data_IF_480560624256
#
_entry.id   IF_480560624256
#
_cell.length_a   1.000
_cell.length_b   1.000
_cell.length_c   1.000
_cell.angle_alpha   90.00
_cell.angle_beta   90.00
_cell.angle_gamma   90.00
#
_symmetry.space_group_name_H-M   'P 1'
#
loop_
_entity.id
_entity.type
_entity.pdbx_description
1 polymer ?
#
# COMPACT_ATOMS: atom_id res chain seq x y z
N UNK A 1 4.45 27.77 -21.81
CA UNK A 1 4.36 26.44 -20.82
C UNK A 1 5.33 26.83 -19.34
N UNK A 2 4.83 27.51 -18.19
CA UNK A 2 5.11 28.12 -16.97
C UNK A 2 6.32 26.94 -16.81
N UNK A 3 7.06 27.82 -15.54
CA UNK A 3 8.13 26.70 -15.41
C UNK A 3 7.74 26.23 -13.96
N UNK A 4 7.67 24.70 -13.90
CA UNK A 4 7.13 24.30 -13.04
C UNK A 4 8.11 24.45 -11.78
N UNK A 5 7.94 24.55 -10.45
CA UNK A 5 9.31 24.35 -9.58
C UNK A 5 9.47 22.60 -9.21
N UNK A 6 10.61 22.56 -9.62
CA UNK A 6 11.40 21.11 -9.31
C UNK A 6 11.88 20.83 -7.71
N UNK A 7 12.05 19.93 -7.44
CA UNK A 7 11.35 18.54 -8.60
C UNK A 7 9.89 18.54 -7.96
N UNK A 8 8.99 18.03 -9.11
CA UNK A 8 8.04 18.11 -9.77
C UNK A 8 6.91 16.78 -8.37
N UNK A 9 6.04 17.52 -7.61
CA UNK A 9 5.62 17.08 -6.61
C UNK A 9 4.60 15.41 -6.88
N UNK A 10 5.03 14.22 -6.05
CA UNK A 10 4.58 13.02 -6.86
C UNK A 10 5.28 12.35 -8.08
N UNK A 11 6.12 12.86 -8.15
CA UNK A 11 7.56 12.27 -8.53
C UNK A 11 8.96 11.93 -7.93
N UNK A 12 9.05 10.96 -8.73
CA UNK A 12 10.66 9.80 -8.47
C UNK A 12 11.34 10.72 -9.30
N UNK A 13 12.24 11.21 -8.98
CA UNK A 13 13.61 11.36 -9.79
C UNK A 13 14.06 10.03 -10.05
N UNK A 14 15.20 10.05 -11.08
CA UNK A 14 15.56 8.70 -11.82
C UNK A 14 16.31 8.11 -10.75
N UNK A 15 17.38 9.17 -10.49
CA UNK A 15 18.48 9.02 -9.63
C UNK A 15 18.50 10.12 -8.21
N UNK A 16 18.92 9.53 -6.98
CA UNK A 16 19.41 10.72 -6.04
C UNK A 16 20.24 10.98 -5.80
N UNK A 17 20.51 12.42 -6.23
CA UNK A 17 22.12 12.82 -6.20
C UNK A 17 22.11 13.40 -4.98
N UNK A 18 24.15 13.79 -4.53
CA UNK A 18 24.18 14.27 -3.21
C UNK A 18 23.45 15.09 -2.97
N UNK A 19 23.47 16.16 -3.49
CA UNK A 19 22.86 17.11 -3.33
C UNK A 19 21.71 17.43 -4.39
N UNK A 20 20.48 17.73 -3.54
CA UNK A 20 19.17 17.19 -4.73
C UNK A 20 18.52 18.56 -4.82
N UNK A 21 19.25 19.67 -4.28
CA UNK A 21 19.58 21.29 -4.96
C UNK A 21 19.74 21.48 -6.33
N UNK A 22 21.00 20.29 -6.48
CA UNK A 22 21.75 20.76 -7.93
C UNK A 22 21.00 19.51 -9.25
N UNK A 23 19.91 18.79 -8.86
CA UNK A 23 19.29 18.15 -9.59
C UNK A 23 18.89 18.70 -11.02
N UNK A 24 19.25 17.98 -12.01
CA UNK A 24 19.17 18.69 -13.47
C UNK A 24 18.53 17.57 -14.07
N UNK A 25 17.56 16.27 -13.80
CA UNK A 25 17.51 15.34 -13.80
C UNK A 25 15.79 15.01 -14.59
N UNK A 26 15.40 13.63 -14.91
CA UNK A 26 14.21 13.37 -15.55
C UNK A 26 13.08 13.06 -14.05
N UNK A 27 12.31 14.36 -13.59
CA UNK A 27 11.21 14.02 -12.83
C UNK A 27 10.31 12.86 -13.92
N UNK A 28 9.88 12.27 -12.97
CA UNK A 28 9.07 11.32 -12.99
C UNK A 28 9.30 10.06 -13.79
N UNK A 29 10.30 9.59 -13.72
CA UNK A 29 11.18 8.20 -14.02
C UNK A 29 10.03 7.20 -13.63
N UNK A 30 9.67 6.63 -14.73
CA UNK A 30 8.53 5.31 -14.36
C UNK A 30 9.07 4.34 -13.42
N UNK A 31 9.79 4.04 -12.88
CA UNK A 31 10.22 2.94 -11.89
C UNK A 31 10.26 3.73 -10.82
N UNK A 32 10.01 5.15 -10.85
CA UNK A 32 9.97 5.76 -9.56
C UNK A 32 8.07 5.13 -9.18
N UNK A 33 6.91 4.76 -9.81
CA UNK A 33 6.20 4.06 -9.25
C UNK A 33 6.17 2.69 -8.58
N UNK A 34 7.71 2.70 -8.55
CA UNK A 34 8.34 1.13 -7.83
C UNK A 34 7.80 1.37 -6.40
N UNK A 35 7.59 2.51 -5.17
CA UNK A 35 7.28 3.07 -3.88
C UNK A 35 6.10 2.49 -4.13
N UNK A 36 5.09 2.81 -4.64
CA UNK A 36 3.81 2.43 -4.50
C UNK A 36 4.08 1.10 -4.74
N UNK A 37 4.21 0.60 -5.51
CA UNK A 37 4.32 -0.57 -5.25
C UNK A 37 4.81 -1.80 -4.12
N UNK A 38 5.86 -1.30 -3.61
CA UNK A 38 6.68 -1.79 -2.24
C UNK A 38 5.46 -1.46 -1.39
N UNK A 39 4.86 -0.43 -1.47
CA UNK A 39 3.96 0.06 -0.24
C UNK A 39 2.90 -0.85 -0.12
N UNK A 40 2.38 -1.08 -1.27
CA UNK A 40 0.89 -2.00 -1.40
C UNK A 40 1.81 -3.35 -1.17
N UNK A 41 2.60 -4.03 -1.50
CA UNK A 41 3.42 -5.02 -1.06
C UNK A 41 3.51 -5.50 0.34
N UNK A 42 4.25 -4.85 0.26
CA UNK A 42 5.09 -4.53 1.29
C UNK A 42 5.19 -4.24 2.58
N UNK A 43 3.93 -3.12 2.81
CA UNK A 43 3.84 -2.39 4.37
C UNK A 43 2.28 -2.93 4.26
N UNK A 44 1.16 -2.65 3.45
CA UNK A 44 0.20 -2.66 3.56
C UNK A 44 -0.48 -4.58 3.54
N UNK A 45 0.79 -4.97 2.82
CA UNK A 45 0.88 -6.80 2.67
C UNK A 45 -0.02 -7.01 1.48
N UNK A 46 -0.93 -6.63 0.43
CA UNK A 46 -1.13 -7.06 -0.70
C UNK A 46 -0.40 -7.69 -1.62
N UNK A 47 -1.15 -9.17 -1.55
CA UNK A 47 -0.26 -9.62 -2.53
C UNK A 47 -1.19 -10.85 -3.75
N UNK A 48 -0.84 -11.22 -4.85
CA UNK A 48 -1.78 -11.67 -5.65
C UNK A 48 -1.67 -13.26 -5.15
N UNK A 49 -2.73 -14.31 -5.56
CA UNK A 49 -2.34 -15.44 -5.23
C UNK A 49 -2.25 -16.23 -6.38
N UNK A 50 -1.51 -17.18 -6.37
CA UNK A 50 -1.64 -18.45 -7.40
C UNK A 50 -2.55 -18.81 -7.67
N UNK A 51 -3.43 -18.83 -6.87
CA UNK A 51 -5.04 -19.57 -7.54
C UNK A 51 -5.44 -18.08 -8.14
N UNK A 52 -5.43 -18.55 -9.97
CA UNK A 52 -5.91 -17.57 -10.60
C UNK A 52 -7.20 -17.93 -11.29
N UNK A 53 -8.00 -18.82 -11.26
CA UNK A 53 -9.75 -18.95 -10.81
C UNK A 53 -10.76 -18.42 -10.49
N UNK A 54 -10.19 -17.68 -9.28
CA UNK A 54 -10.79 -16.66 -8.53
C UNK A 54 -10.26 -15.41 -7.73
N UNK A 55 -10.89 -14.81 -7.70
CA UNK A 55 -10.74 -13.72 -7.00
C UNK A 55 -9.91 -13.94 -5.31
N UNK A 56 -9.04 -14.40 -5.51
CA UNK A 56 -8.29 -15.03 -4.43
C UNK A 56 -6.57 -13.57 -4.28
N UNK A 57 -6.40 -13.38 -3.21
CA UNK A 57 -4.95 -12.73 -2.57
C UNK A 57 -4.93 -13.14 -1.21
N UNK A 58 -3.06 -12.47 -1.04
CA UNK A 58 -3.13 -12.75 0.16
C UNK A 58 -2.83 -10.99 1.14
N UNK A 59 -3.09 -11.52 2.53
CA UNK A 59 -2.82 -10.36 2.92
C UNK A 59 -2.18 -10.52 4.18
N UNK A 60 -0.73 -9.77 4.46
CA UNK A 60 0.79 -9.81 5.19
C UNK A 60 0.71 -8.49 5.53
N UNK A 61 0.23 -7.99 6.39
CA UNK A 61 0.33 -6.76 6.80
C UNK A 61 2.05 -6.69 7.75
N UNK A 62 2.37 -5.61 7.18
CA UNK A 62 4.02 -5.22 7.99
C UNK A 62 4.49 -4.20 8.76
N UNK A 63 3.23 -3.34 9.45
CA UNK A 63 3.22 -2.18 9.93
C UNK A 63 4.59 -2.09 10.34
N UNK A 64 5.80 -1.08 10.34
CA UNK A 64 6.80 -1.45 11.53
C UNK A 64 6.23 -0.71 13.19
N UNK A 65 7.11 -0.95 13.99
CA UNK A 65 6.74 -0.62 15.67
C UNK A 65 6.09 0.62 15.78
N UNK A 66 6.95 1.79 14.89
CA UNK A 66 6.69 2.98 15.23
C UNK A 66 5.01 3.13 14.55
N UNK A 67 4.68 2.74 13.63
CA UNK A 67 3.33 2.62 13.26
C UNK A 67 1.93 1.54 14.26
N UNK A 68 2.35 0.73 14.76
CA UNK A 68 1.28 -0.23 15.52
C UNK A 68 1.14 1.32 17.06
N UNK A 69 0.86 2.27 16.90
CA UNK A 69 0.07 3.08 17.46
C UNK A 69 -1.56 2.89 18.02
N UNK A 70 -2.06 2.29 18.89
CA UNK A 70 -3.25 2.02 19.28
C UNK A 70 -4.39 3.33 18.93
N UNK A 71 -5.63 2.83 17.98
CA UNK A 71 -6.57 2.94 17.71
C UNK A 71 -5.75 3.75 16.18
N UNK A 72 -4.59 3.86 15.47
CA UNK A 72 -4.53 4.57 14.12
C UNK A 72 -4.54 3.67 12.88
N UNK A 73 -4.97 4.47 12.19
CA UNK A 73 -5.63 3.50 11.38
C UNK A 73 -4.85 3.99 9.88
N UNK A 74 -5.28 2.68 8.86
CA UNK A 74 -3.96 3.42 7.54
C UNK A 74 -5.07 2.48 6.70
N UNK A 75 -4.97 3.36 5.56
CA UNK A 75 -6.14 2.59 4.13
C UNK A 75 -5.57 2.95 3.13
N UNK A 76 -6.03 1.78 2.41
CA UNK A 76 -5.76 2.27 0.86
C UNK A 76 -7.26 1.51 0.38
N UNK A 77 -7.57 2.76 -0.21
CA UNK A 77 -8.80 2.85 -1.45
C UNK A 77 -8.83 2.29 -2.66
N UNK A 78 -9.91 2.40 -3.56
CA UNK A 78 -10.23 1.67 -4.54
C UNK A 78 -8.90 1.50 -5.68
N UNK A 79 -8.83 0.27 -4.78
CA UNK A 79 -7.66 -0.68 -5.54
C UNK A 79 -8.39 -2.05 -6.35
N UNK A 80 -7.58 -2.05 -7.52
CA UNK A 80 -8.19 -2.94 -8.43
C UNK A 80 -7.93 -4.34 -8.76
N UNK A 81 -8.43 -5.22 -8.61
CA UNK A 81 -7.51 -6.82 -8.07
C UNK A 81 -8.76 -7.71 -9.66
N UNK A 82 -8.39 -7.98 -10.25
CA UNK A 82 -8.97 -8.74 -11.27
C UNK A 82 -10.48 -8.51 -11.78
N UNK A 83 -10.80 -6.99 -12.17
CA UNK A 83 -12.21 -6.67 -12.51
C UNK A 83 -13.00 -6.57 -10.83
N UNK A 84 -12.17 -6.43 -9.69
CA UNK A 84 -13.33 -6.14 -8.48
C UNK A 84 -12.44 -4.83 -8.05
N UNK A 85 -13.38 -4.17 -7.26
CA UNK A 85 -12.77 -3.29 -6.46
C UNK A 85 -13.10 -3.54 -5.24
N UNK A 86 -12.16 -3.03 -4.15
CA UNK A 86 -11.71 -2.72 -2.73
C UNK A 86 -10.84 -2.15 -2.36
N UNK A 87 -11.83 -1.40 -0.87
CA UNK A 87 -10.99 -0.96 0.26
C UNK A 87 -10.63 -1.71 1.18
N UNK A 88 -9.54 -1.31 1.74
CA UNK A 88 -8.61 -2.25 2.37
C UNK A 88 -8.23 -1.25 3.90
N UNK A 89 -8.21 -1.45 5.00
CA UNK A 89 -8.10 -0.63 6.36
C UNK A 89 -7.55 -1.37 7.45
N UNK A 90 -6.58 -1.56 7.66
CA UNK A 90 -5.92 -1.59 9.39
C UNK A 90 -6.39 -0.75 10.62
N UNK A 91 -6.80 -1.11 11.48
CA UNK A 91 -6.92 -0.53 12.64
C UNK A 91 -6.04 -1.22 14.03
N UNK A 92 -4.90 -0.13 14.19
CA UNK A 92 -4.20 -1.05 15.50
C UNK A 92 -5.04 -1.17 16.85
N UNK A 93 -5.00 -2.31 17.26
CA UNK A 93 -5.30 -2.11 18.82
C UNK A 93 -4.76 -2.37 19.96
N UNK A 94 -5.21 -1.97 20.79
CA UNK A 94 -4.50 -1.52 21.79
C UNK A 94 -3.37 -2.85 22.51
N UNK A 95 -2.71 -4.17 22.19
CA UNK A 95 -2.06 -4.93 21.82
C UNK A 95 -1.15 -4.84 20.56
N UNK A 96 -1.10 -4.16 20.19
CA UNK A 96 -0.16 -4.17 18.63
C UNK A 96 -0.59 -4.85 17.17
N UNK A 97 -1.80 -5.52 17.39
CA UNK A 97 -2.25 -6.26 16.46
C UNK A 97 -3.02 -5.34 15.49
N UNK A 98 -3.78 -5.65 14.56
CA UNK A 98 -4.14 -4.90 13.54
C UNK A 98 -5.62 -6.30 13.09
N UNK A 99 -6.15 -5.32 13.19
CA UNK A 99 -7.95 -5.32 12.05
C UNK A 99 -8.15 -4.80 11.25
N UNK A 100 -8.35 -5.57 10.55
CA UNK A 100 -8.39 -5.36 9.02
C UNK A 100 -9.50 -5.35 8.30
N UNK A 101 -10.22 -4.15 7.72
CA UNK A 101 -11.34 -4.29 6.98
C UNK A 101 -10.77 -4.25 5.80
N UNK A 102 -12.15 -5.27 5.33
CA UNK A 102 -12.06 -5.45 3.80
C UNK A 102 -13.27 -5.18 3.20
N UNK A 103 -13.86 -3.86 2.49
CA UNK A 103 -15.05 -3.69 1.51
C UNK A 103 -14.88 -3.98 0.58
N UNK A 104 -15.34 -5.02 -0.41
CA UNK A 104 -15.34 -5.79 -1.58
C UNK A 104 -16.83 -5.03 -2.31
N UNK A 105 -17.10 -3.56 -2.94
CA UNK A 105 -18.00 -3.37 -3.75
C UNK A 105 -19.01 -3.25 -2.63
N UNK A 106 -18.77 -2.64 -1.01
CA UNK A 106 -19.91 -2.74 -0.74
C UNK A 106 -19.97 -3.80 0.78
N UNK A 107 -19.31 -5.19 0.43
CA UNK A 107 -19.11 -5.94 0.83
C UNK A 107 -18.88 -5.99 2.01
N UNK A 108 -18.49 -5.76 3.36
CA UNK A 108 -17.72 -5.66 3.97
C UNK A 108 -17.57 -6.73 5.35
N UNK A 109 -15.90 -7.25 5.22
CA UNK A 109 -15.86 -8.52 6.02
C UNK A 109 -14.80 -7.60 7.32
N UNK A 110 -14.72 -8.08 8.32
CA UNK A 110 -13.52 -7.51 9.49
C UNK A 110 -12.83 -8.74 9.83
N UNK A 111 -11.47 -9.00 10.23
CA UNK A 111 -10.71 -9.84 10.13
C UNK A 111 -9.44 -9.86 10.90
N UNK A 112 -9.70 -10.38 12.68
CA UNK A 112 -8.18 -9.94 13.19
C UNK A 112 -6.66 -10.57 12.76
N UNK A 113 -5.59 -9.75 12.58
CA UNK A 113 -4.29 -10.19 12.44
C UNK A 113 -3.38 -9.76 12.98
N UNK A 114 -2.40 -10.56 12.89
CA UNK A 114 -1.47 -10.51 13.45
C UNK A 114 -0.49 -9.62 12.71
N UNK A 115 0.84 -8.95 12.94
CA UNK A 115 1.79 -8.36 11.85
C UNK A 115 2.79 -9.34 11.49
N UNK A 116 2.58 -9.57 10.01
CA UNK A 116 3.24 -10.62 9.56
C UNK A 116 2.83 -12.08 9.36
N UNK A 117 1.56 -12.28 9.80
CA UNK A 117 0.40 -13.33 9.55
C UNK A 117 0.37 -13.12 8.02
N UNK A 118 -0.06 -14.01 7.33
CA UNK A 118 -0.85 -14.47 6.20
C UNK A 118 -1.79 -15.21 6.27
N UNK A 119 -3.06 -14.30 5.58
CA UNK A 119 -4.40 -14.91 5.32
C UNK A 119 -4.42 -14.45 3.97
N UNK A 120 -5.26 -15.88 3.52
CA UNK A 120 -5.78 -15.95 2.24
C UNK A 120 -7.05 -15.41 2.20
N UNK A 121 -7.48 -14.57 1.42
CA UNK A 121 -8.92 -14.10 1.29
C UNK A 121 -9.87 -14.25 0.30
N UNK A 122 -10.70 -14.13 -0.17
CA UNK A 122 -11.28 -14.55 -1.60
C UNK A 122 -12.40 -12.98 -1.45
N UNK A 123 -12.00 -11.99 -2.46
CA UNK A 123 -12.54 -10.82 -2.49
C UNK A 123 -14.19 -11.37 -3.08
#
# INVERSE_FOLDING_TARGET
LGSFQRPLPGSSPEFWPEDWRTYAGSDAYGWGATTANLLIRHLFGVKESTDTAGWVLDLTPAFPAHMLVAGRQYTIERMQYRHRRFDLSYVVDASGRVQARLDVEGDRRELDLQVGERVTVRL
#
